data_IF_395359172496
#
_entry.id   IF_395359172496
#
_cell.length_a   1.000
_cell.length_b   1.000
_cell.length_c   1.000
_cell.angle_alpha   90.00
_cell.angle_beta   90.00
_cell.angle_gamma   90.00
#
_symmetry.space_group_name_H-M   'P 1'
#
loop_
_entity.id
_entity.type
_entity.pdbx_description
1 polymer ?
2 non-polymer ?
3 non-polymer ?
4 water ?
#
# COMPACT_ATOMS: atom_id res chain seq x y z
N UNK A 1 1.97 2.55 -7.29
CA UNK A 1 1.26 2.14 -8.55
C UNK A 1 0.94 3.37 -9.44
N UNK A 2 0.87 4.57 -8.86
CA UNK A 2 0.44 5.84 -9.47
C UNK A 2 0.96 7.04 -8.66
N UNK A 3 0.67 8.30 -9.07
CA UNK A 3 1.29 9.50 -8.47
C UNK A 3 0.94 9.74 -6.99
N UNK A 4 -0.20 9.21 -6.54
CA UNK A 4 -0.61 9.23 -5.12
C UNK A 4 0.35 8.42 -4.28
N UNK A 5 0.61 7.19 -4.72
CA UNK A 5 1.53 6.25 -4.05
C UNK A 5 2.95 6.80 -4.14
N UNK A 6 3.29 7.48 -5.22
CA UNK A 6 4.64 8.09 -5.40
C UNK A 6 4.89 9.15 -4.30
N UNK A 7 3.94 10.04 -4.08
CA UNK A 7 4.07 11.09 -3.04
C UNK A 7 4.13 10.41 -1.65
N UNK A 8 3.21 9.49 -1.37
CA UNK A 8 3.16 8.75 -0.08
C UNK A 8 4.53 8.10 0.17
N UNK A 9 5.08 7.40 -0.83
CA UNK A 9 6.37 6.70 -0.67
C UNK A 9 7.49 7.71 -0.35
N UNK A 10 7.51 8.85 -1.03
CA UNK A 10 8.54 9.89 -0.84
C UNK A 10 8.49 10.39 0.62
N UNK A 11 7.28 10.56 1.16
CA UNK A 11 7.13 10.94 2.60
C UNK A 11 7.61 9.82 3.49
N UNK A 12 7.20 8.55 3.23
CA UNK A 12 7.54 7.44 4.14
C UNK A 12 9.04 7.25 4.19
N UNK A 13 9.72 7.39 3.04
CA UNK A 13 11.15 6.99 2.91
C UNK A 13 12.05 7.98 3.68
N UNK A 14 11.63 9.23 3.85
CA UNK A 14 12.51 10.25 4.46
C UNK A 14 11.96 10.83 5.76
N UNK A 15 10.65 10.79 5.98
CA UNK A 15 10.02 11.57 7.07
C UNK A 15 9.28 10.66 8.06
N UNK A 16 9.61 9.37 8.16
CA UNK A 16 8.95 8.52 9.20
C UNK A 16 9.99 7.74 9.94
N UNK A 17 9.66 7.46 11.20
CA UNK A 17 10.47 6.60 12.09
C UNK A 17 9.47 5.66 12.75
N UNK A 18 9.97 4.60 13.37
CA UNK A 18 9.13 3.70 14.19
C UNK A 18 9.29 4.17 15.63
N UNK A 19 8.18 4.64 16.24
CA UNK A 19 8.18 5.06 17.65
C UNK A 19 7.56 3.96 18.50
N UNK A 20 8.19 3.66 19.64
CA UNK A 20 7.68 2.65 20.60
C UNK A 20 7.54 3.32 21.98
N UNK A 21 6.32 3.32 22.52
CA UNK A 21 6.02 3.76 23.91
C UNK A 21 5.58 2.50 24.67
N UNK A 22 5.19 2.65 25.94
CA UNK A 22 4.59 1.55 26.74
C UNK A 22 3.21 1.12 26.22
N UNK A 23 2.61 1.91 25.33
CA UNK A 23 1.25 1.66 24.75
C UNK A 23 1.36 1.06 23.33
N UNK A 24 2.58 0.79 22.83
CA UNK A 24 2.76 0.09 21.54
C UNK A 24 3.78 0.71 20.58
N UNK A 25 3.78 0.17 19.35
CA UNK A 25 4.60 0.65 18.21
C UNK A 25 3.73 1.51 17.30
N UNK A 26 4.21 2.69 16.91
CA UNK A 26 3.44 3.64 16.07
C UNK A 26 4.31 4.12 14.90
N UNK A 27 3.72 4.28 13.74
CA UNK A 27 4.26 5.15 12.68
C UNK A 27 4.34 6.57 13.26
N UNK A 28 5.49 7.22 13.12
CA UNK A 28 5.70 8.60 13.63
C UNK A 28 6.20 9.46 12.46
N UNK A 29 5.46 10.52 12.15
CA UNK A 29 5.81 11.48 11.08
C UNK A 29 6.77 12.54 11.63
N UNK A 30 7.98 12.64 11.06
CA UNK A 30 8.89 13.77 11.34
C UNK A 30 8.54 14.96 10.44
N UNK A 31 8.42 16.16 10.99
CA UNK A 31 7.88 17.34 10.24
C UNK A 31 9.03 18.29 9.87
N UNK A 32 9.91 18.62 10.83
CA UNK A 32 11.09 19.48 10.55
C UNK A 32 11.99 19.38 11.76
N UNK A 33 13.28 19.74 11.59
CA UNK A 33 14.28 19.73 12.67
C UNK A 33 14.14 18.40 13.43
N UNK A 34 13.92 18.40 14.75
CA UNK A 34 13.80 17.15 15.54
C UNK A 34 12.33 17.02 15.98
N UNK A 35 11.42 17.66 15.28
CA UNK A 35 9.99 17.73 15.69
C UNK A 35 9.21 16.68 14.91
N UNK A 36 8.45 15.87 15.61
CA UNK A 36 7.58 14.83 15.03
C UNK A 36 6.20 14.86 15.70
N UNK A 37 5.30 14.09 15.14
CA UNK A 37 3.93 13.96 15.69
C UNK A 37 3.58 12.49 15.90
N UNK A 38 2.67 12.26 16.84
CA UNK A 38 2.18 10.90 17.18
C UNK A 38 0.77 11.04 17.74
N UNK A 39 -0.11 10.02 17.66
CA UNK A 39 -1.38 10.15 18.39
C UNK A 39 -1.18 10.31 19.90
N UNK A 40 -2.02 11.14 20.51
CA UNK A 40 -1.89 11.46 21.96
C UNK A 40 -2.09 10.19 22.80
N UNK A 41 -2.90 9.23 22.35
CA UNK A 41 -3.10 7.94 23.07
C UNK A 41 -1.84 7.07 23.09
N UNK A 42 -0.77 7.41 22.37
CA UNK A 42 0.55 6.75 22.58
C UNK A 42 1.14 7.04 23.95
N UNK A 43 0.68 8.07 24.67
CA UNK A 43 1.11 8.45 26.04
C UNK A 43 2.64 8.61 26.08
N UNK A 44 3.17 9.54 25.31
CA UNK A 44 4.64 9.75 25.25
C UNK A 44 5.10 10.21 26.64
N UNK A 45 6.22 9.64 27.11
CA UNK A 45 6.86 10.00 28.39
C UNK A 45 8.15 10.74 28.19
N UNK A 46 9.06 10.63 29.15
CA UNK A 46 10.37 11.31 29.18
C UNK A 46 11.35 10.60 28.24
N UNK A 47 11.11 9.31 27.97
CA UNK A 47 11.94 8.42 27.12
C UNK A 47 11.01 7.70 26.13
N UNK A 48 11.44 7.65 24.88
CA UNK A 48 10.73 6.94 23.78
C UNK A 48 11.78 6.14 23.00
N UNK A 49 11.37 5.06 22.31
CA UNK A 49 12.29 4.31 21.42
C UNK A 49 11.99 4.78 19.99
N UNK A 50 13.03 5.17 19.25
CA UNK A 50 12.95 5.65 17.85
C UNK A 50 13.81 4.67 17.03
N UNK A 51 13.18 3.88 16.15
CA UNK A 51 13.90 2.82 15.39
C UNK A 51 14.74 2.00 16.37
N UNK A 52 14.15 1.63 17.51
CA UNK A 52 14.72 0.73 18.56
C UNK A 52 15.91 1.38 19.29
N UNK A 53 16.07 2.70 19.22
CA UNK A 53 17.12 3.43 19.98
C UNK A 53 16.47 4.27 21.08
N UNK A 54 16.96 4.09 22.31
CA UNK A 54 16.53 4.87 23.49
C UNK A 54 16.81 6.35 23.24
N UNK A 55 15.77 7.19 23.29
CA UNK A 55 15.82 8.62 22.92
C UNK A 55 15.09 9.47 23.98
N UNK A 56 15.76 10.48 24.50
CA UNK A 56 15.17 11.44 25.44
C UNK A 56 14.18 12.30 24.71
N UNK A 57 13.02 12.53 25.33
CA UNK A 57 11.98 13.47 24.80
C UNK A 57 12.28 14.86 25.37
N UNK A 58 12.59 15.84 24.52
CA UNK A 58 12.96 17.20 25.02
C UNK A 58 11.69 17.99 25.30
N UNK A 59 10.58 17.69 24.63
CA UNK A 59 9.30 18.39 24.84
C UNK A 59 8.19 17.55 24.21
N UNK A 60 7.01 17.58 24.82
CA UNK A 60 5.85 16.84 24.30
C UNK A 60 4.60 17.66 24.63
N UNK A 61 3.82 18.01 23.62
CA UNK A 61 2.62 18.84 23.85
C UNK A 61 1.40 18.18 23.19
N UNK A 62 0.43 17.78 24.02
CA UNK A 62 -0.87 17.25 23.58
C UNK A 62 -1.75 18.41 23.15
N UNK A 63 -2.03 18.53 21.85
CA UNK A 63 -2.73 19.72 21.32
C UNK A 63 -4.21 19.62 21.65
N UNK A 64 -4.78 20.79 21.95
CA UNK A 64 -6.23 20.98 22.17
C UNK A 64 -6.65 22.23 21.38
N UNK A 65 -7.87 22.29 20.92
CA UNK A 65 -8.36 23.53 20.27
C UNK A 65 -8.72 24.59 21.32
N UNK A 66 -9.15 25.76 20.81
CA UNK A 66 -9.41 26.92 21.68
C UNK A 66 -10.77 26.77 22.37
N UNK A 67 -11.49 25.68 22.17
CA UNK A 67 -12.60 25.27 23.09
C UNK A 67 -12.07 24.30 24.15
N UNK A 68 -10.77 24.01 24.20
CA UNK A 68 -10.16 23.06 25.15
C UNK A 68 -10.77 21.67 24.84
N UNK A 69 -10.92 21.34 23.56
CA UNK A 69 -11.30 19.99 23.07
C UNK A 69 -10.06 19.26 22.53
N UNK A 70 -9.88 18.01 22.93
CA UNK A 70 -8.82 17.10 22.40
C UNK A 70 -8.71 17.23 20.86
N UNK A 71 -7.48 17.30 20.32
CA UNK A 71 -7.22 17.13 18.86
C UNK A 71 -6.54 15.78 18.55
N UNK A 72 -6.02 15.08 19.56
CA UNK A 72 -5.43 13.72 19.45
C UNK A 72 -4.07 13.77 18.77
N UNK A 73 -3.46 14.95 18.65
CA UNK A 73 -2.08 15.08 18.11
C UNK A 73 -1.20 15.46 19.30
N UNK A 74 -0.10 14.75 19.45
CA UNK A 74 1.01 15.18 20.35
C UNK A 74 2.20 15.58 19.46
N UNK A 75 2.73 16.76 19.68
CA UNK A 75 3.99 17.23 19.03
C UNK A 75 5.12 16.87 19.96
N UNK A 76 6.11 16.16 19.42
CA UNK A 76 7.26 15.68 20.21
C UNK A 76 8.53 16.29 19.65
N UNK A 77 9.38 16.82 20.51
CA UNK A 77 10.75 17.15 20.10
C UNK A 77 11.68 16.07 20.65
N UNK A 78 12.48 15.46 19.78
CA UNK A 78 13.33 14.28 20.07
C UNK A 78 14.78 14.75 20.24
N UNK A 79 15.47 14.24 21.27
CA UNK A 79 16.93 14.43 21.41
C UNK A 79 17.68 13.50 20.46
N UNK A 80 17.51 13.75 19.17
CA UNK A 80 18.06 12.94 18.07
C UNK A 80 19.23 13.70 17.43
N UNK A 81 20.23 12.99 16.90
CA UNK A 81 21.45 13.59 16.34
C UNK A 81 21.26 14.00 14.87
N UNK A 82 20.05 13.95 14.36
CA UNK A 82 19.81 14.16 12.92
C UNK A 82 18.46 14.89 12.77
N UNK A 83 18.36 15.77 11.79
CA UNK A 83 17.10 16.51 11.50
C UNK A 83 16.30 15.78 10.42
N UNK A 84 14.98 15.97 10.43
CA UNK A 84 14.07 15.55 9.35
C UNK A 84 14.19 16.57 8.22
N UNK A 85 14.02 16.09 7.01
CA UNK A 85 13.65 16.95 5.87
C UNK A 85 12.47 17.83 6.29
N UNK A 86 12.54 19.13 6.02
CA UNK A 86 11.41 20.04 6.34
C UNK A 86 10.29 19.83 5.31
N UNK A 87 9.12 19.35 5.75
CA UNK A 87 7.92 19.09 4.90
C UNK A 87 6.77 20.01 5.32
N UNK A 88 7.04 21.09 6.04
CA UNK A 88 5.93 21.97 6.48
C UNK A 88 5.21 22.60 5.28
N UNK A 89 5.87 22.81 4.14
CA UNK A 89 5.21 23.41 2.95
C UNK A 89 4.22 22.43 2.31
N UNK A 90 4.17 21.16 2.74
CA UNK A 90 3.15 20.18 2.26
C UNK A 90 1.93 20.13 3.17
N UNK A 91 1.90 20.91 4.26
CA UNK A 91 0.78 20.88 5.23
C UNK A 91 -0.30 21.85 4.78
N UNK A 92 -1.58 21.45 4.81
CA UNK A 92 -2.69 22.36 4.53
C UNK A 92 -2.77 23.50 5.55
N UNK A 93 -3.26 24.63 5.09
CA UNK A 93 -3.47 25.81 5.97
C UNK A 93 -4.84 25.79 6.65
N UNK A 94 -5.84 25.17 6.04
CA UNK A 94 -7.25 25.19 6.55
C UNK A 94 -7.84 23.78 6.59
N UNK A 95 -8.92 23.61 7.38
CA UNK A 95 -9.73 22.38 7.44
C UNK A 95 -10.37 22.20 6.06
N UNK A 96 -10.43 20.98 5.55
CA UNK A 96 -10.91 20.75 4.17
C UNK A 96 -11.28 19.28 4.00
N UNK A 97 -11.99 18.99 2.93
CA UNK A 97 -12.28 17.65 2.36
C UNK A 97 -11.28 17.38 1.24
N UNK A 98 -11.01 16.11 0.94
CA UNK A 98 -9.97 15.70 -0.05
C UNK A 98 -10.52 14.57 -0.91
N UNK A 99 -10.02 14.46 -2.13
CA UNK A 99 -10.25 13.24 -2.95
C UNK A 99 -8.98 12.38 -2.96
N UNK A 100 -9.16 11.07 -3.07
CA UNK A 100 -8.10 10.13 -3.50
C UNK A 100 -6.89 10.24 -2.57
N UNK A 101 -7.07 9.89 -1.30
CA UNK A 101 -5.99 9.88 -0.29
C UNK A 101 -5.39 8.47 -0.14
N UNK A 102 -4.16 8.43 0.35
CA UNK A 102 -3.40 7.20 0.69
C UNK A 102 -3.07 7.29 2.17
N UNK A 103 -3.29 6.17 2.86
CA UNK A 103 -2.85 5.96 4.26
C UNK A 103 -1.63 5.04 4.22
N UNK A 104 -0.50 5.49 4.76
CA UNK A 104 0.80 4.76 4.73
C UNK A 104 1.28 4.43 6.14
N UNK A 105 1.68 3.19 6.36
CA UNK A 105 2.07 2.66 7.69
C UNK A 105 3.44 2.02 7.55
N UNK A 106 4.30 2.22 8.53
CA UNK A 106 5.56 1.46 8.59
C UNK A 106 5.87 1.08 10.04
N UNK A 107 5.60 -0.18 10.38
CA UNK A 107 5.96 -0.73 11.73
C UNK A 107 6.60 -2.10 11.53
N UNK A 108 7.05 -2.74 12.61
CA UNK A 108 7.42 -4.20 12.62
C UNK A 108 6.24 -5.08 12.13
N UNK A 109 5.02 -4.76 12.50
CA UNK A 109 3.83 -5.60 12.17
C UNK A 109 3.43 -5.36 10.70
N UNK A 110 3.55 -4.11 10.24
CA UNK A 110 3.06 -3.68 8.91
C UNK A 110 4.14 -2.84 8.20
N UNK A 111 5.22 -3.47 7.69
CA UNK A 111 6.24 -2.76 6.92
C UNK A 111 5.78 -2.39 5.50
N UNK A 112 6.13 -1.15 5.05
CA UNK A 112 5.88 -0.71 3.67
C UNK A 112 4.42 -0.97 3.25
N UNK A 113 3.47 -0.57 4.09
CA UNK A 113 2.03 -0.72 3.83
C UNK A 113 1.44 0.60 3.30
N UNK A 114 0.74 0.54 2.18
CA UNK A 114 0.07 1.68 1.53
C UNK A 114 -1.37 1.25 1.24
N UNK A 115 -2.33 2.09 1.59
CA UNK A 115 -3.79 1.81 1.43
C UNK A 115 -4.45 2.97 0.71
N UNK A 116 -5.03 2.75 -0.48
CA UNK A 116 -5.80 3.81 -1.14
C UNK A 116 -7.17 3.88 -0.44
N UNK A 117 -7.38 4.90 0.37
CA UNK A 117 -8.62 5.01 1.20
C UNK A 117 -9.70 5.79 0.47
N UNK A 118 -9.41 6.47 -0.64
CA UNK A 118 -10.42 7.20 -1.44
C UNK A 118 -10.76 8.56 -0.87
N UNK A 119 -12.06 8.91 -0.90
CA UNK A 119 -12.55 10.25 -0.49
C UNK A 119 -12.37 10.45 1.02
N UNK A 120 -11.90 11.62 1.41
CA UNK A 120 -11.74 11.98 2.85
C UNK A 120 -12.70 13.13 3.21
N UNK A 121 -13.61 12.91 4.15
CA UNK A 121 -14.60 13.90 4.63
C UNK A 121 -14.03 14.70 5.82
N UNK A 122 -14.26 16.01 5.82
CA UNK A 122 -14.13 16.83 7.05
C UNK A 122 -15.28 16.44 7.96
N UNK A 123 -15.06 15.49 8.84
CA UNK A 123 -16.10 14.88 9.71
C UNK A 123 -16.35 15.82 10.90
N UNK A 124 -15.28 16.40 11.44
CA UNK A 124 -15.34 17.33 12.57
C UNK A 124 -15.33 16.62 13.90
N UNK A 125 -16.48 16.60 14.61
CA UNK A 125 -16.56 16.03 15.97
C UNK A 125 -16.60 14.51 15.89
N UNK A 126 -15.87 13.84 16.77
CA UNK A 126 -15.92 12.38 16.97
C UNK A 126 -15.74 12.10 18.45
N UNK A 127 -16.56 11.22 18.99
CA UNK A 127 -16.33 10.64 20.33
C UNK A 127 -15.37 9.49 20.14
N UNK A 128 -14.07 9.74 20.33
CA UNK A 128 -12.97 8.82 20.00
C UNK A 128 -12.54 8.09 21.26
N UNK A 129 -12.89 6.80 21.38
CA UNK A 129 -12.62 6.05 22.64
C UNK A 129 -13.23 6.75 23.86
N UNK A 130 -14.40 7.36 23.73
CA UNK A 130 -15.04 8.11 24.85
C UNK A 130 -14.53 9.54 25.04
N UNK A 131 -13.51 10.00 24.30
CA UNK A 131 -12.96 11.37 24.43
C UNK A 131 -13.51 12.25 23.30
N UNK A 132 -14.29 13.33 23.57
CA UNK A 132 -14.73 14.25 22.52
C UNK A 132 -13.49 14.81 21.80
N UNK A 133 -13.48 14.72 20.50
CA UNK A 133 -12.31 15.06 19.65
C UNK A 133 -12.79 15.92 18.49
N UNK A 134 -12.04 16.95 18.13
CA UNK A 134 -12.35 17.81 16.97
C UNK A 134 -11.35 17.61 15.82
N UNK A 135 -11.67 18.23 14.68
CA UNK A 135 -10.85 18.24 13.44
C UNK A 135 -10.54 16.83 12.96
N UNK A 136 -11.53 15.95 12.97
CA UNK A 136 -11.38 14.54 12.50
C UNK A 136 -11.72 14.47 11.01
N UNK A 137 -10.84 13.78 10.28
CA UNK A 137 -11.02 13.41 8.86
C UNK A 137 -11.57 11.98 8.85
N UNK A 138 -12.48 11.65 7.94
CA UNK A 138 -13.04 10.27 7.89
C UNK A 138 -12.88 9.67 6.49
N UNK A 139 -12.51 8.40 6.42
CA UNK A 139 -12.40 7.65 5.15
C UNK A 139 -13.09 6.31 5.33
N UNK A 140 -13.69 5.81 4.25
CA UNK A 140 -14.53 4.58 4.29
C UNK A 140 -13.62 3.40 3.98
N UNK A 141 -12.68 3.11 4.87
CA UNK A 141 -11.82 1.90 4.81
C UNK A 141 -11.76 1.26 6.19
N UNK A 142 -11.88 -0.10 6.27
CA UNK A 142 -11.81 -0.84 7.52
C UNK A 142 -10.38 -1.01 8.04
N UNK A 143 -9.86 0.09 8.59
CA UNK A 143 -8.53 0.17 9.24
C UNK A 143 -8.52 -0.69 10.51
N UNK A 144 -7.35 -1.24 10.85
CA UNK A 144 -7.15 -2.21 11.96
C UNK A 144 -6.23 -1.60 13.02
N UNK A 145 -6.16 -2.24 14.18
CA UNK A 145 -5.11 -2.04 15.21
C UNK A 145 -3.75 -2.17 14.53
N UNK A 146 -2.80 -1.29 14.90
CA UNK A 146 -1.45 -1.26 14.32
C UNK A 146 -1.27 -0.15 13.28
N UNK A 147 -2.33 0.56 12.89
CA UNK A 147 -2.26 1.59 11.84
C UNK A 147 -2.24 3.00 12.43
N UNK A 148 -2.32 3.14 13.77
CA UNK A 148 -2.33 4.47 14.42
C UNK A 148 -0.98 5.14 14.18
N UNK A 149 -1.01 6.42 13.80
CA UNK A 149 0.18 7.19 13.45
C UNK A 149 0.40 7.18 11.95
N UNK A 150 -0.36 6.33 11.21
CA UNK A 150 -0.18 6.18 9.77
C UNK A 150 -0.38 7.54 9.12
N UNK A 151 0.34 7.82 8.05
CA UNK A 151 0.29 9.17 7.42
C UNK A 151 -0.78 9.15 6.33
N UNK A 152 -1.65 10.16 6.36
CA UNK A 152 -2.65 10.39 5.29
C UNK A 152 -2.17 11.50 4.36
N UNK A 153 -2.08 11.19 3.07
CA UNK A 153 -1.56 12.09 2.02
C UNK A 153 -2.49 12.10 0.82
N UNK A 154 -2.51 13.23 0.14
CA UNK A 154 -2.90 13.31 -1.28
C UNK A 154 -1.66 13.70 -2.08
N UNK A 155 -1.77 13.74 -3.39
CA UNK A 155 -0.68 14.29 -4.23
C UNK A 155 -0.41 15.72 -3.72
N UNK A 156 0.80 15.93 -3.25
CA UNK A 156 1.36 17.22 -2.85
C UNK A 156 0.98 17.62 -1.45
N UNK A 157 0.12 16.89 -0.71
CA UNK A 157 -0.23 17.32 0.67
C UNK A 157 -0.19 16.18 1.71
N UNK A 158 0.31 16.50 2.90
CA UNK A 158 0.28 15.62 4.10
C UNK A 158 -0.84 16.17 4.97
N UNK A 159 -1.97 15.45 5.07
CA UNK A 159 -3.22 16.08 5.60
C UNK A 159 -3.59 15.57 7.00
N UNK A 160 -3.02 14.47 7.49
CA UNK A 160 -3.51 13.90 8.76
C UNK A 160 -2.69 12.71 9.21
N UNK A 161 -2.96 12.25 10.42
CA UNK A 161 -2.39 11.01 10.99
C UNK A 161 -3.55 10.18 11.58
N UNK A 162 -3.55 8.90 11.22
CA UNK A 162 -4.56 7.90 11.61
C UNK A 162 -4.63 7.79 13.14
N UNK A 163 -5.83 7.92 13.73
CA UNK A 163 -5.97 7.85 15.22
C UNK A 163 -7.06 6.85 15.64
N UNK A 164 -7.80 6.25 14.72
CA UNK A 164 -8.86 5.29 15.13
C UNK A 164 -9.73 4.78 14.02
N UNK A 165 -10.67 3.89 14.39
CA UNK A 165 -11.58 3.25 13.43
C UNK A 165 -12.79 2.66 14.14
N UNK A 166 -13.83 2.31 13.39
CA UNK A 166 -15.03 1.65 13.98
C UNK A 166 -15.28 0.30 13.27
N UNK A 167 -14.31 -0.23 12.54
CA UNK A 167 -14.46 -1.50 11.81
C UNK A 167 -14.82 -1.29 10.35
N UNK A 168 -15.55 -0.22 10.00
CA UNK A 168 -15.97 0.12 8.60
C UNK A 168 -15.32 1.42 8.09
N UNK A 169 -15.12 2.36 9.00
CA UNK A 169 -14.48 3.68 8.74
C UNK A 169 -13.17 3.81 9.52
N UNK A 170 -12.26 4.63 8.99
CA UNK A 170 -11.05 5.09 9.70
C UNK A 170 -11.11 6.59 9.91
N UNK A 171 -10.41 7.07 10.92
CA UNK A 171 -10.42 8.48 11.37
C UNK A 171 -8.98 8.95 11.53
N UNK A 172 -8.72 10.15 11.01
CA UNK A 172 -7.40 10.79 11.16
C UNK A 172 -7.58 12.15 11.82
N UNK A 173 -6.59 12.56 12.61
CA UNK A 173 -6.48 13.95 13.14
C UNK A 173 -5.82 14.81 12.07
N UNK A 174 -6.41 15.96 11.77
CA UNK A 174 -5.88 16.93 10.79
C UNK A 174 -4.49 17.37 11.20
N UNK A 175 -3.63 17.54 10.20
CA UNK A 175 -2.39 18.34 10.40
C UNK A 175 -2.60 19.68 9.69
N UNK A 176 -2.32 20.75 10.38
CA UNK A 176 -2.41 22.13 9.88
C UNK A 176 -1.04 22.80 10.00
N UNK A 177 -0.69 23.60 9.00
CA UNK A 177 0.56 24.38 8.97
C UNK A 177 0.74 25.16 10.28
N UNK A 178 -0.33 25.72 10.85
CA UNK A 178 -0.24 26.60 12.05
C UNK A 178 0.19 25.81 13.29
N UNK A 179 0.13 24.48 13.30
CA UNK A 179 0.63 23.72 14.47
C UNK A 179 2.17 23.80 14.56
N UNK A 180 2.89 24.12 13.48
CA UNK A 180 4.37 23.92 13.38
C UNK A 180 5.11 25.20 13.01
N UNK A 181 4.50 26.35 13.28
CA UNK A 181 5.16 27.68 13.08
C UNK A 181 6.16 27.85 14.24
N UNK A 182 7.26 28.57 13.98
CA UNK A 182 8.43 28.70 14.88
C UNK A 182 9.11 30.06 14.63
N UNK B 2 -0.65 -11.09 9.92
CA UNK B 2 0.78 -11.35 10.27
C UNK B 2 1.38 -12.45 9.39
N UNK B 3 0.77 -13.68 9.43
CA UNK B 3 1.09 -14.69 8.43
C UNK B 3 0.83 -14.16 7.00
N UNK B 4 -0.24 -13.36 6.80
CA UNK B 4 -0.61 -12.72 5.51
C UNK B 4 0.50 -11.83 4.93
N UNK B 5 1.07 -10.93 5.75
CA UNK B 5 2.20 -10.05 5.33
C UNK B 5 3.48 -10.84 5.18
N UNK B 6 3.76 -11.81 6.06
CA UNK B 6 4.92 -12.72 5.87
C UNK B 6 4.81 -13.38 4.49
N UNK B 7 3.64 -13.95 4.21
CA UNK B 7 3.43 -14.72 2.96
C UNK B 7 3.71 -13.79 1.76
N UNK B 8 3.08 -12.63 1.72
CA UNK B 8 3.23 -11.67 0.59
C UNK B 8 4.71 -11.30 0.43
N UNK B 9 5.44 -11.06 1.54
CA UNK B 9 6.91 -10.75 1.47
C UNK B 9 7.74 -11.89 0.92
N UNK B 10 7.43 -13.13 1.29
CA UNK B 10 8.17 -14.35 0.87
C UNK B 10 7.99 -14.55 -0.65
N UNK B 11 6.78 -14.30 -1.14
CA UNK B 11 6.47 -14.36 -2.60
C UNK B 11 7.19 -13.21 -3.33
N UNK B 12 7.13 -11.99 -2.78
CA UNK B 12 7.85 -10.80 -3.31
C UNK B 12 9.34 -11.13 -3.47
N UNK B 13 10.01 -11.52 -2.38
CA UNK B 13 11.49 -11.63 -2.33
C UNK B 13 12.02 -12.72 -3.28
N UNK B 14 11.36 -13.85 -3.41
CA UNK B 14 11.92 -14.98 -4.19
C UNK B 14 11.27 -15.11 -5.57
N UNK B 15 10.03 -14.68 -5.75
CA UNK B 15 9.26 -15.00 -6.98
C UNK B 15 8.82 -13.75 -7.78
N UNK B 16 9.24 -12.53 -7.43
CA UNK B 16 8.79 -11.30 -8.15
C UNK B 16 10.02 -10.62 -8.75
N UNK B 17 9.97 -10.34 -10.06
CA UNK B 17 11.02 -9.61 -10.81
C UNK B 17 10.39 -8.40 -11.50
N UNK B 18 11.21 -7.44 -11.93
CA UNK B 18 10.77 -6.26 -12.73
C UNK B 18 10.91 -6.61 -14.20
N UNK B 19 9.80 -6.62 -14.94
CA UNK B 19 9.81 -6.94 -16.38
C UNK B 19 9.62 -5.61 -17.12
N UNK B 20 10.42 -5.36 -18.15
CA UNK B 20 10.24 -4.13 -18.95
C UNK B 20 10.04 -4.54 -20.40
N UNK B 21 8.89 -4.15 -20.94
CA UNK B 21 8.51 -4.32 -22.37
C UNK B 21 8.55 -2.96 -23.04
N UNK B 22 8.20 -2.92 -24.33
CA UNK B 22 8.03 -1.65 -25.08
C UNK B 22 7.09 -0.71 -24.31
N UNK B 23 6.14 -1.23 -23.53
CA UNK B 23 5.12 -0.42 -22.80
C UNK B 23 5.66 0.12 -21.46
N UNK B 24 6.79 -0.35 -20.96
CA UNK B 24 7.38 0.10 -19.69
C UNK B 24 7.48 -1.03 -18.67
N UNK B 25 7.38 -0.71 -17.37
CA UNK B 25 7.76 -1.72 -16.33
C UNK B 25 6.48 -2.35 -15.76
N UNK B 26 6.59 -3.64 -15.45
CA UNK B 26 5.48 -4.42 -14.87
C UNK B 26 6.01 -5.31 -13.77
N UNK B 27 5.25 -5.45 -12.70
CA UNK B 27 5.54 -6.48 -11.69
C UNK B 27 5.33 -7.85 -12.36
N UNK B 28 6.33 -8.72 -12.36
CA UNK B 28 6.19 -10.04 -13.03
C UNK B 28 6.32 -11.12 -11.94
N UNK B 29 5.44 -12.12 -11.98
CA UNK B 29 5.52 -13.30 -11.09
C UNK B 29 6.16 -14.50 -11.79
N UNK B 30 7.28 -14.96 -11.26
CA UNK B 30 7.89 -16.25 -11.64
C UNK B 30 7.22 -17.39 -10.92
N UNK B 31 6.79 -18.41 -11.65
CA UNK B 31 5.94 -19.49 -11.08
C UNK B 31 6.77 -20.77 -10.84
N UNK B 32 7.59 -21.17 -11.81
CA UNK B 32 8.46 -22.39 -11.73
C UNK B 32 9.43 -22.37 -12.91
N UNK B 33 10.56 -23.08 -12.79
CA UNK B 33 11.50 -23.21 -13.93
C UNK B 33 11.80 -21.82 -14.49
N UNK B 34 11.61 -21.61 -15.80
CA UNK B 34 11.79 -20.25 -16.38
C UNK B 34 10.43 -19.71 -16.84
N UNK B 35 9.37 -20.13 -16.17
CA UNK B 35 7.96 -19.78 -16.55
C UNK B 35 7.47 -18.68 -15.63
N UNK B 36 7.02 -17.57 -16.22
CA UNK B 36 6.50 -16.40 -15.47
C UNK B 36 5.20 -15.93 -16.10
N UNK B 37 4.50 -15.07 -15.38
CA UNK B 37 3.24 -14.47 -15.89
C UNK B 37 3.30 -12.96 -15.79
N UNK B 38 2.57 -12.31 -16.69
CA UNK B 38 2.52 -10.83 -16.82
C UNK B 38 1.16 -10.53 -17.46
N UNK B 39 0.53 -9.37 -17.20
CA UNK B 39 -0.68 -9.02 -17.92
C UNK B 39 -0.51 -8.95 -19.44
N UNK B 40 -1.52 -9.42 -20.18
CA UNK B 40 -1.45 -9.50 -21.65
C UNK B 40 -1.21 -8.09 -22.22
N UNK B 41 -1.77 -7.06 -21.59
CA UNK B 41 -1.64 -5.65 -22.06
C UNK B 41 -0.19 -5.17 -22.01
N UNK B 42 0.75 -5.91 -21.39
CA UNK B 42 2.20 -5.56 -21.40
C UNK B 42 2.83 -5.68 -22.79
N UNK B 43 2.17 -6.39 -23.71
CA UNK B 43 2.61 -6.56 -25.13
C UNK B 43 4.03 -7.12 -25.16
N UNK B 44 4.20 -8.32 -24.59
CA UNK B 44 5.50 -9.04 -24.56
C UNK B 44 5.96 -9.31 -26.00
N UNK B 45 7.23 -8.99 -26.29
CA UNK B 45 7.81 -9.16 -27.62
C UNK B 45 8.73 -10.36 -27.67
N UNK B 46 9.75 -10.29 -28.51
CA UNK B 46 10.77 -11.37 -28.63
C UNK B 46 11.81 -11.21 -27.51
N UNK B 47 11.97 -9.99 -27.03
CA UNK B 47 13.01 -9.60 -26.04
C UNK B 47 12.29 -8.86 -24.93
N UNK B 48 12.68 -9.13 -23.69
CA UNK B 48 12.17 -8.45 -22.48
C UNK B 48 13.37 -8.16 -21.58
N UNK B 49 13.25 -7.12 -20.76
CA UNK B 49 14.22 -6.82 -19.68
C UNK B 49 13.68 -7.40 -18.38
N UNK B 50 14.52 -8.19 -17.70
CA UNK B 50 14.21 -8.81 -16.37
C UNK B 50 15.22 -8.25 -15.37
N UNK B 51 14.79 -7.39 -14.46
CA UNK B 51 15.72 -6.69 -13.53
C UNK B 51 16.82 -6.00 -14.34
N UNK B 52 16.45 -5.38 -15.46
CA UNK B 52 17.29 -4.53 -16.34
C UNK B 52 18.28 -5.39 -17.15
N UNK B 53 18.09 -6.71 -17.21
CA UNK B 53 18.91 -7.62 -18.07
C UNK B 53 18.11 -7.98 -19.34
N UNK B 54 18.63 -7.63 -20.51
CA UNK B 54 18.10 -8.09 -21.82
C UNK B 54 17.95 -9.62 -21.83
N UNK B 55 16.72 -10.14 -22.07
CA UNK B 55 16.38 -11.58 -21.95
C UNK B 55 15.53 -11.99 -23.16
N UNK B 56 15.92 -13.05 -23.85
CA UNK B 56 15.11 -13.62 -24.95
C UNK B 56 13.84 -14.24 -24.34
N UNK B 57 12.68 -13.92 -24.88
CA UNK B 57 11.41 -14.67 -24.59
C UNK B 57 11.28 -15.85 -25.57
N UNK B 58 11.42 -17.06 -25.07
CA UNK B 58 11.40 -18.29 -25.91
C UNK B 58 9.97 -18.58 -26.34
N UNK B 59 8.98 -18.25 -25.51
CA UNK B 59 7.56 -18.57 -25.75
C UNK B 59 6.69 -17.58 -24.99
N UNK B 60 5.63 -17.09 -25.63
CA UNK B 60 4.60 -16.25 -24.98
C UNK B 60 3.24 -16.79 -25.40
N UNK B 61 2.38 -17.03 -24.42
CA UNK B 61 1.01 -17.52 -24.63
C UNK B 61 0.03 -16.53 -23.98
N UNK B 62 -0.79 -15.87 -24.79
CA UNK B 62 -1.90 -15.02 -24.33
C UNK B 62 -3.08 -15.92 -23.97
N UNK B 63 -3.29 -16.21 -22.70
CA UNK B 63 -4.24 -17.26 -22.28
C UNK B 63 -5.68 -16.89 -22.65
N UNK B 64 -6.40 -17.91 -23.12
CA UNK B 64 -7.86 -17.86 -23.32
C UNK B 64 -8.47 -19.15 -22.78
N UNK B 65 -9.74 -19.10 -22.38
CA UNK B 65 -10.36 -20.29 -21.76
C UNK B 65 -11.04 -21.12 -22.86
N UNK B 66 -11.77 -22.13 -22.47
CA UNK B 66 -12.42 -23.07 -23.44
C UNK B 66 -13.65 -22.46 -24.09
N UNK B 67 -14.17 -21.31 -23.65
CA UNK B 67 -15.18 -20.53 -24.39
C UNK B 67 -14.50 -19.62 -25.42
N UNK B 68 -13.17 -19.74 -25.56
CA UNK B 68 -12.37 -18.87 -26.47
C UNK B 68 -12.51 -17.40 -26.01
N UNK B 69 -12.40 -17.17 -24.70
CA UNK B 69 -12.50 -15.82 -24.11
C UNK B 69 -11.15 -15.46 -23.48
N UNK B 70 -10.74 -14.21 -23.66
CA UNK B 70 -9.51 -13.65 -23.06
C UNK B 70 -9.52 -13.88 -21.55
N UNK B 71 -8.35 -14.22 -21.01
CA UNK B 71 -8.11 -14.25 -19.53
C UNK B 71 -7.15 -13.12 -19.08
N UNK B 72 -6.51 -12.40 -20.02
CA UNK B 72 -5.63 -11.25 -19.74
C UNK B 72 -4.33 -11.63 -19.01
N UNK B 73 -3.96 -12.89 -19.01
CA UNK B 73 -2.65 -13.41 -18.48
C UNK B 73 -1.87 -13.87 -19.68
N UNK B 74 -0.61 -13.47 -19.78
CA UNK B 74 0.35 -14.06 -20.71
C UNK B 74 1.39 -14.89 -19.92
N UNK B 75 1.54 -16.15 -20.30
CA UNK B 75 2.59 -17.03 -19.74
C UNK B 75 3.82 -16.92 -20.65
N UNK B 76 4.96 -16.61 -20.08
CA UNK B 76 6.25 -16.46 -20.82
C UNK B 76 7.22 -17.54 -20.36
N UNK B 77 8.06 -18.02 -21.28
CA UNK B 77 9.21 -18.91 -21.00
C UNK B 77 10.47 -18.10 -21.29
N UNK B 78 11.29 -17.86 -20.28
CA UNK B 78 12.45 -16.94 -20.41
C UNK B 78 13.74 -17.73 -20.68
N UNK B 79 14.61 -17.20 -21.54
CA UNK B 79 15.99 -17.73 -21.75
C UNK B 79 16.94 -17.11 -20.70
N UNK B 80 16.97 -17.68 -19.49
CA UNK B 80 17.84 -17.22 -18.38
C UNK B 80 18.24 -18.42 -17.51
N UNK B 81 19.41 -18.32 -16.89
CA UNK B 81 20.03 -19.44 -16.14
C UNK B 81 19.25 -19.67 -14.85
N UNK B 82 18.91 -18.60 -14.14
CA UNK B 82 18.21 -18.71 -12.82
C UNK B 82 16.86 -19.40 -13.02
N UNK B 83 16.52 -20.28 -12.10
CA UNK B 83 15.23 -21.00 -12.07
C UNK B 83 14.38 -20.34 -10.98
N UNK B 84 13.07 -20.18 -11.20
CA UNK B 84 12.16 -19.65 -10.16
C UNK B 84 11.84 -20.74 -9.14
N UNK B 85 11.83 -20.38 -7.86
CA UNK B 85 11.30 -21.21 -6.75
C UNK B 85 9.89 -21.68 -7.10
N UNK B 86 9.65 -23.01 -7.20
CA UNK B 86 8.32 -23.57 -7.59
C UNK B 86 7.29 -23.13 -6.56
N UNK B 87 6.21 -22.44 -6.99
CA UNK B 87 5.09 -21.99 -6.13
C UNK B 87 3.76 -22.53 -6.68
N UNK B 88 3.77 -23.51 -7.57
CA UNK B 88 2.48 -24.02 -8.13
C UNK B 88 1.57 -24.57 -7.05
N UNK B 89 2.12 -25.12 -5.95
CA UNK B 89 1.31 -25.67 -4.83
C UNK B 89 0.54 -24.56 -4.11
N UNK B 90 0.87 -23.28 -4.33
CA UNK B 90 0.12 -22.15 -3.74
C UNK B 90 -0.96 -21.58 -4.64
N UNK B 91 -1.16 -22.14 -5.84
CA UNK B 91 -2.20 -21.63 -6.78
C UNK B 91 -3.51 -22.33 -6.47
N UNK B 92 -4.63 -21.60 -6.41
CA UNK B 92 -5.96 -22.20 -6.28
C UNK B 92 -6.27 -23.19 -7.42
N UNK B 93 -7.02 -24.25 -7.09
CA UNK B 93 -7.50 -25.26 -8.06
C UNK B 93 -8.76 -24.77 -8.75
N UNK B 94 -9.58 -23.99 -8.05
CA UNK B 94 -10.89 -23.51 -8.57
C UNK B 94 -11.04 -22.01 -8.35
N UNK B 95 -12.04 -21.42 -9.00
CA UNK B 95 -12.44 -20.00 -8.85
C UNK B 95 -13.04 -19.84 -7.47
N UNK B 96 -12.83 -18.70 -6.80
CA UNK B 96 -13.33 -18.52 -5.41
C UNK B 96 -13.28 -17.04 -5.01
N UNK B 97 -13.98 -16.72 -3.91
CA UNK B 97 -13.94 -15.41 -3.22
C UNK B 97 -12.90 -15.55 -2.10
N UNK B 98 -12.34 -14.44 -1.63
CA UNK B 98 -11.26 -14.40 -0.61
C UNK B 98 -11.42 -13.19 0.30
N UNK B 99 -10.91 -13.29 1.53
CA UNK B 99 -10.82 -12.16 2.48
C UNK B 99 -9.35 -11.79 2.72
N UNK B 100 -9.09 -10.55 3.14
CA UNK B 100 -7.79 -10.11 3.69
C UNK B 100 -6.68 -10.32 2.63
N UNK B 101 -6.92 -9.91 1.39
CA UNK B 101 -5.91 -10.03 0.31
C UNK B 101 -4.91 -8.86 0.39
N UNK B 102 -3.70 -9.11 -0.10
CA UNK B 102 -2.62 -8.11 -0.22
C UNK B 102 -2.18 -8.09 -1.69
N UNK B 103 -2.06 -6.89 -2.23
CA UNK B 103 -1.53 -6.61 -3.58
C UNK B 103 -0.12 -6.10 -3.41
N UNK B 104 0.86 -6.81 -3.98
CA UNK B 104 2.31 -6.54 -3.81
C UNK B 104 2.92 -6.06 -5.14
N UNK B 105 3.39 -4.81 -5.13
CA UNK B 105 3.90 -4.06 -6.33
C UNK B 105 5.42 -4.03 -6.25
N UNK B 106 6.10 -4.27 -7.36
CA UNK B 106 7.57 -4.23 -7.40
C UNK B 106 8.06 -3.72 -8.75
N UNK B 107 8.47 -2.44 -8.80
CA UNK B 107 9.05 -1.81 -10.03
C UNK B 107 10.22 -0.92 -9.60
N UNK B 108 10.93 -0.34 -10.56
CA UNK B 108 12.07 0.59 -10.23
C UNK B 108 11.52 1.79 -9.45
N UNK B 109 10.31 2.23 -9.76
CA UNK B 109 9.65 3.40 -9.13
C UNK B 109 9.05 3.02 -7.76
N UNK B 110 8.52 1.80 -7.65
CA UNK B 110 7.78 1.31 -6.45
C UNK B 110 8.38 -0.03 -5.99
N UNK B 111 9.55 -0.03 -5.33
CA UNK B 111 10.16 -1.28 -4.91
C UNK B 111 9.45 -1.77 -3.64
N UNK B 112 9.22 -3.05 -3.48
CA UNK B 112 8.63 -3.51 -2.18
C UNK B 112 7.45 -2.65 -1.65
N UNK B 113 6.34 -2.48 -2.36
CA UNK B 113 5.11 -1.79 -1.87
C UNK B 113 3.97 -2.82 -1.62
N UNK B 114 3.36 -2.85 -0.43
CA UNK B 114 2.28 -3.79 -0.05
C UNK B 114 0.97 -3.03 0.18
N UNK B 115 -0.06 -3.37 -0.61
CA UNK B 115 -1.36 -2.69 -0.59
C UNK B 115 -2.43 -3.67 -0.14
N UNK B 116 -2.88 -3.60 1.13
CA UNK B 116 -3.99 -4.38 1.64
C UNK B 116 -5.21 -3.94 0.83
N UNK B 117 -5.86 -4.89 0.17
CA UNK B 117 -7.08 -4.59 -0.60
C UNK B 117 -8.27 -5.20 0.11
N UNK B 118 -8.05 -6.22 0.96
CA UNK B 118 -9.12 -6.81 1.79
C UNK B 118 -9.97 -7.79 1.01
N UNK B 119 -11.27 -7.50 0.91
CA UNK B 119 -12.25 -8.48 0.41
C UNK B 119 -12.17 -8.55 -1.12
N UNK B 120 -12.02 -9.75 -1.61
CA UNK B 120 -11.90 -10.05 -3.06
C UNK B 120 -13.09 -10.92 -3.47
N UNK B 121 -13.84 -10.45 -4.46
CA UNK B 121 -15.01 -11.15 -5.06
C UNK B 121 -14.63 -11.85 -6.37
N UNK B 122 -15.13 -13.07 -6.58
CA UNK B 122 -15.21 -13.72 -7.90
C UNK B 122 -16.21 -12.91 -8.74
N UNK B 123 -15.73 -11.98 -9.54
CA UNK B 123 -16.56 -11.00 -10.28
C UNK B 123 -16.98 -11.64 -11.60
N UNK B 124 -16.05 -12.36 -12.23
CA UNK B 124 -16.25 -13.17 -13.44
C UNK B 124 -16.02 -12.36 -14.70
N UNK B 125 -17.09 -11.98 -15.38
CA UNK B 125 -17.04 -11.36 -16.73
C UNK B 125 -16.79 -9.87 -16.58
N UNK B 126 -15.81 -9.36 -17.34
CA UNK B 126 -15.53 -7.90 -17.42
C UNK B 126 -15.20 -7.51 -18.87
N UNK B 127 -15.80 -6.43 -19.34
CA UNK B 127 -15.33 -5.81 -20.61
C UNK B 127 -14.12 -4.93 -20.29
N UNK B 128 -12.92 -5.43 -20.55
CA UNK B 128 -11.69 -4.73 -20.14
C UNK B 128 -11.02 -4.07 -21.38
N UNK B 129 -11.09 -2.74 -21.45
CA UNK B 129 -10.56 -1.96 -22.60
C UNK B 129 -11.18 -2.41 -23.91
N UNK B 130 -12.45 -2.83 -23.85
CA UNK B 130 -13.21 -3.26 -25.04
C UNK B 130 -13.06 -4.75 -25.33
N UNK B 131 -12.27 -5.48 -24.52
CA UNK B 131 -12.09 -6.95 -24.69
C UNK B 131 -12.90 -7.70 -23.63
N UNK B 132 -13.84 -8.56 -24.04
CA UNK B 132 -14.55 -9.45 -23.12
C UNK B 132 -13.56 -10.40 -22.41
N UNK B 133 -13.61 -10.43 -21.08
CA UNK B 133 -12.61 -11.10 -20.24
C UNK B 133 -13.32 -11.93 -19.18
N UNK B 134 -12.77 -13.11 -18.90
CA UNK B 134 -13.28 -14.03 -17.84
C UNK B 134 -12.34 -14.07 -16.62
N UNK B 135 -12.88 -14.66 -15.56
CA UNK B 135 -12.19 -15.03 -14.30
C UNK B 135 -11.53 -13.80 -13.68
N UNK B 136 -12.25 -12.69 -13.65
CA UNK B 136 -11.80 -11.46 -12.95
C UNK B 136 -12.15 -11.53 -11.47
N UNK B 137 -11.16 -11.20 -10.63
CA UNK B 137 -11.29 -10.93 -9.18
C UNK B 137 -11.43 -9.41 -8.99
N UNK B 138 -12.30 -8.98 -8.08
CA UNK B 138 -12.56 -7.53 -7.89
C UNK B 138 -12.34 -7.18 -6.41
N UNK B 139 -11.77 -6.01 -6.19
CA UNK B 139 -11.52 -5.43 -4.83
C UNK B 139 -11.74 -3.93 -4.93
N UNK B 140 -12.02 -3.32 -3.78
CA UNK B 140 -12.06 -1.86 -3.71
C UNK B 140 -10.67 -1.33 -4.05
N UNK B 141 -10.61 -0.24 -4.82
CA UNK B 141 -9.35 0.40 -5.28
C UNK B 141 -9.68 1.81 -5.77
N UNK B 142 -10.02 2.73 -4.83
CA UNK B 142 -10.50 4.07 -5.18
C UNK B 142 -9.36 5.02 -5.52
N UNK B 143 -8.65 4.72 -6.60
CA UNK B 143 -7.47 5.45 -7.10
C UNK B 143 -7.38 5.13 -8.60
N UNK B 144 -6.72 5.96 -9.37
CA UNK B 144 -6.44 5.66 -10.80
C UNK B 144 -4.97 5.26 -10.81
N UNK B 145 -4.70 3.96 -10.72
CA UNK B 145 -3.35 3.36 -10.75
C UNK B 145 -2.88 3.26 -12.21
N UNK B 146 -1.55 3.29 -12.41
CA UNK B 146 -0.92 3.00 -13.72
C UNK B 146 -0.97 1.52 -14.06
N UNK B 147 -0.15 1.11 -15.01
CA UNK B 147 -0.26 -0.20 -15.69
C UNK B 147 0.50 -1.31 -14.95
N UNK B 148 1.38 -0.97 -14.00
CA UNK B 148 2.51 -1.86 -13.62
C UNK B 148 1.98 -3.14 -12.93
N UNK B 149 0.81 -3.06 -12.34
CA UNK B 149 0.13 -4.19 -11.66
C UNK B 149 0.90 -4.71 -10.45
N UNK B 150 0.71 -6.01 -10.16
CA UNK B 150 1.16 -6.56 -8.88
C UNK B 150 0.53 -7.91 -8.59
N UNK B 151 1.05 -8.57 -7.58
CA UNK B 151 0.64 -9.94 -7.26
C UNK B 151 -0.37 -9.89 -6.11
N UNK B 152 -1.46 -10.64 -6.22
CA UNK B 152 -2.51 -10.66 -5.17
C UNK B 152 -2.39 -11.97 -4.39
N UNK B 153 -2.18 -11.85 -3.07
CA UNK B 153 -2.02 -13.02 -2.18
C UNK B 153 -2.99 -12.97 -1.02
N UNK B 154 -3.26 -14.14 -0.47
CA UNK B 154 -3.98 -14.31 0.81
C UNK B 154 -3.01 -15.02 1.74
N UNK B 155 -3.45 -15.41 2.94
CA UNK B 155 -2.67 -16.41 3.71
C UNK B 155 -2.73 -17.73 2.91
N UNK B 156 -1.58 -18.16 2.47
CA UNK B 156 -1.37 -19.48 1.92
C UNK B 156 -1.61 -19.58 0.44
N UNK B 157 -2.10 -18.52 -0.25
CA UNK B 157 -2.35 -18.68 -1.70
C UNK B 157 -1.94 -17.44 -2.51
N UNK B 158 -1.48 -17.74 -3.72
CA UNK B 158 -1.24 -16.72 -4.78
C UNK B 158 -2.43 -16.75 -5.74
N UNK B 159 -3.30 -15.75 -5.66
CA UNK B 159 -4.66 -15.88 -6.24
C UNK B 159 -4.79 -15.14 -7.57
N UNK B 160 -3.89 -14.21 -7.90
CA UNK B 160 -4.09 -13.44 -9.15
C UNK B 160 -3.02 -12.39 -9.36
N UNK B 161 -3.11 -11.72 -10.52
CA UNK B 161 -2.23 -10.57 -10.86
C UNK B 161 -3.14 -9.42 -11.34
N UNK B 162 -2.86 -8.24 -10.83
CA UNK B 162 -3.63 -7.01 -11.08
C UNK B 162 -3.56 -6.64 -12.58
N UNK B 163 -4.71 -6.51 -13.25
CA UNK B 163 -4.74 -6.20 -14.70
C UNK B 163 -5.42 -4.87 -15.03
N UNK B 164 -6.14 -4.24 -14.12
CA UNK B 164 -6.86 -2.99 -14.48
C UNK B 164 -7.68 -2.42 -13.35
N UNK B 165 -8.48 -1.39 -13.65
CA UNK B 165 -9.31 -0.72 -12.64
C UNK B 165 -10.18 0.35 -13.27
N UNK B 166 -11.20 0.84 -12.55
CA UNK B 166 -12.16 1.84 -13.12
C UNK B 166 -12.26 3.08 -12.23
N UNK B 167 -11.25 3.33 -11.38
CA UNK B 167 -11.21 4.47 -10.44
C UNK B 167 -11.84 4.19 -9.07
N UNK B 168 -12.77 3.23 -8.98
CA UNK B 168 -13.47 2.77 -7.75
C UNK B 168 -13.07 1.33 -7.40
N UNK B 169 -12.95 0.47 -8.42
CA UNK B 169 -12.68 -0.97 -8.23
C UNK B 169 -11.36 -1.31 -8.90
N UNK B 170 -10.68 -2.32 -8.38
CA UNK B 170 -9.46 -2.92 -8.95
C UNK B 170 -9.78 -4.32 -9.42
N UNK B 171 -9.13 -4.75 -10.50
CA UNK B 171 -9.39 -6.08 -11.13
C UNK B 171 -8.09 -6.85 -11.30
N UNK B 172 -8.14 -8.12 -10.91
CA UNK B 172 -7.06 -9.08 -11.08
C UNK B 172 -7.57 -10.25 -11.92
N UNK B 173 -6.69 -10.82 -12.74
CA UNK B 173 -6.90 -12.09 -13.45
C UNK B 173 -6.55 -13.24 -12.51
N UNK B 174 -7.43 -14.24 -12.39
CA UNK B 174 -7.17 -15.41 -11.53
C UNK B 174 -5.92 -16.15 -12.00
N UNK B 175 -5.17 -16.70 -11.04
CA UNK B 175 -4.20 -17.75 -11.34
C UNK B 175 -4.78 -19.07 -10.84
N UNK B 176 -4.81 -20.07 -11.72
CA UNK B 176 -5.28 -21.43 -11.40
C UNK B 176 -4.13 -22.42 -11.60
N UNK B 177 -4.11 -23.45 -10.76
CA UNK B 177 -3.12 -24.53 -10.83
C UNK B 177 -3.09 -25.14 -12.23
N UNK B 178 -4.25 -25.28 -12.85
CA UNK B 178 -4.36 -25.97 -14.17
C UNK B 178 -3.66 -25.20 -15.29
N UNK B 179 -3.28 -23.94 -15.09
CA UNK B 179 -2.62 -23.15 -16.17
C UNK B 179 -1.16 -23.59 -16.38
N UNK B 180 -0.58 -24.28 -15.39
CA UNK B 180 0.86 -24.58 -15.31
C UNK B 180 1.14 -26.09 -15.13
N UNK B 181 0.14 -26.95 -15.24
CA UNK B 181 0.32 -28.43 -15.19
C UNK B 181 0.98 -28.92 -16.48
X LIG C 1 -4.71 -9.04 5.54
X LIG C 1 -3.75 -5.75 6.94
X LIG C 1 -4.23 -4.49 7.24
X LIG C 1 -4.05 -8.01 5.94
X LIG C 1 -3.81 -10.05 5.51
X LIG C 1 -5.98 -2.83 7.13
X LIG C 1 -5.51 -4.09 6.84
X LIG C 1 -2.75 -8.26 6.15
X LIG C 1 -6.30 -5.02 6.15
X LIG C 1 -5.83 -6.28 5.87
X LIG C 1 -4.54 -6.66 6.25
X LIG C 1 -2.56 -9.63 5.86
X LIG D 1 2.89 -23.39 -18.92
X LIG D 1 3.93 -23.25 -20.03
X LIG D 1 3.64 -24.36 -17.66
X LIG D 1 1.70 -24.58 -19.48
#
# INVERSE_FOLDING_TARGET
>A
MGPGFDFAQAIMKKNTVIARTEKGEFTMLGVYDRVAVIPTHASVGEIIYINDVETRVLDACALRDLTDTNLEITIVKLDRNQKFRDIRHFLPRCEDDYNDAVLSVHTSKFPNMYIPVGQVTNYGFLNLGGTPTHRILMYNFPTRAGQCGGVVTTTGKVIGIHVGGNGAQGFAAMLLHSYFTD
>B
MGPGFDFAQAIMKKNTVIARTEKGEFTMLGVYDRVAVIPTHASVGEIIYINDVETRVLDACALRDLTDTNLEITIVKLDRNQKFRDIRHFLPRCEDDYNDAVLSVHTSKFPNMYIPVGQVTNYGFLNLGGTPTHRILMYNFPTRAGQCGGVVTTTGKVIGIHVGGNGAQGFAAMLLHSYFTD
>C hetero
1 TJL N1 C4 C5 C6 C7 N C O C1 C2 C3 N2
>D hetero
1 DMS S O C1 C2
#
